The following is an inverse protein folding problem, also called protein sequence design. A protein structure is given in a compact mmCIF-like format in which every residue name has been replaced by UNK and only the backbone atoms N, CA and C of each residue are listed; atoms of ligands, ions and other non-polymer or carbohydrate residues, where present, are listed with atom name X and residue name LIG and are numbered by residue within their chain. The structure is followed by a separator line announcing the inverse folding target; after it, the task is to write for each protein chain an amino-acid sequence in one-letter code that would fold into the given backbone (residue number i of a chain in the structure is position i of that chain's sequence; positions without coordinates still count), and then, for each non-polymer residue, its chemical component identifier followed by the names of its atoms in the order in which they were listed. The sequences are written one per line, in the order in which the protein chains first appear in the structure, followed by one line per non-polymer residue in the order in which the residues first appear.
data_IF_482930214042
#
_entry.id   IF_482930214042
#
_cell.length_a   1.000
_cell.length_b   1.000
_cell.length_c   1.000
_cell.angle_alpha   90.00
_cell.angle_beta   90.00
_cell.angle_gamma   90.00
#
_symmetry.space_group_name_H-M   'P 1'
#
loop_
_entity.id
_entity.type
_entity.pdbx_description
1 polymer ?
#
# COMPACT_ATOMS: atom_id res chain seq x y z
N UNK A 1 0.11 -17.80 -6.09
CA UNK A 1 0.30 -16.09 -5.31
C UNK A 1 0.57 -14.79 -6.66
N UNK A 2 0.29 -13.77 -6.36
CA UNK A 2 0.89 -12.59 -6.55
C UNK A 2 1.91 -12.89 -7.05
N UNK A 3 2.33 -11.83 -8.65
CA UNK A 3 3.89 -11.47 -8.98
C UNK A 3 4.49 -10.74 -8.13
N UNK A 4 6.01 -11.65 -7.87
CA UNK A 4 7.12 -10.54 -7.06
C UNK A 4 7.79 -9.96 -7.75
N UNK A 5 8.93 -9.45 -7.07
CA UNK A 5 9.51 -8.48 -7.31
C UNK A 5 10.22 -8.38 -8.96
N UNK A 6 10.49 -9.39 -10.05
CA UNK A 6 11.10 -10.14 -10.70
C UNK A 6 9.73 -9.71 -11.99
N UNK A 7 8.71 -9.77 -12.01
CA UNK A 7 7.34 -9.57 -12.74
C UNK A 7 7.31 -8.04 -12.22
N UNK A 8 7.17 -7.33 -11.04
CA UNK A 8 6.62 -5.69 -10.95
C UNK A 8 7.48 -5.45 -12.11
N UNK A 9 9.27 -5.75 -11.86
CA UNK A 9 10.23 -4.56 -12.34
C UNK A 9 9.73 -4.96 -13.77
N UNK A 10 9.41 -6.21 -14.54
CA UNK A 10 8.94 -6.12 -16.23
C UNK A 10 7.93 -5.16 -16.28
N UNK A 11 7.34 -5.32 -15.21
CA UNK A 11 5.58 -4.19 -15.60
C UNK A 11 5.83 -3.33 -16.06
N UNK A 12 6.69 -2.40 -14.61
CA UNK A 12 7.41 -0.85 -14.68
C UNK A 12 8.42 -0.80 -16.06
N UNK A 13 8.85 -1.43 -16.54
CA UNK A 13 9.91 -0.85 -17.59
C UNK A 13 9.07 -1.11 -18.98
N UNK A 14 8.11 -2.18 -19.03
CA UNK A 14 7.01 -2.49 -20.05
C UNK A 14 6.61 -0.59 -20.43
N UNK A 15 5.63 -0.33 -19.03
CA UNK A 15 5.25 0.91 -18.84
C UNK A 15 5.52 2.13 -19.53
N UNK A 16 7.04 2.32 -18.92
CA UNK A 16 7.93 3.32 -19.26
C UNK A 16 8.91 3.22 -20.77
N UNK A 17 8.98 1.43 -21.36
CA UNK A 17 9.02 1.58 -22.85
C UNK A 17 8.14 2.21 -23.69
N UNK A 18 7.00 2.00 -23.21
CA UNK A 18 5.51 2.36 -24.11
C UNK A 18 5.67 3.85 -24.06
N UNK A 19 6.00 4.68 -23.06
CA UNK A 19 6.07 6.35 -22.82
C UNK A 19 4.35 6.47 -23.05
N UNK A 20 3.44 6.03 -22.04
CA UNK A 20 2.51 6.22 -21.69
C UNK A 20 1.85 6.57 -20.58
N UNK A 21 0.79 7.33 -19.53
CA UNK A 21 0.83 7.47 -18.94
C UNK A 21 0.16 6.46 -17.85
N UNK A 22 0.50 6.52 -16.82
CA UNK A 22 0.32 5.18 -15.89
C UNK A 22 0.47 5.69 -14.50
N UNK A 23 0.05 4.67 -13.48
CA UNK A 23 0.37 4.99 -11.93
C UNK A 23 0.55 4.08 -11.25
N UNK A 24 1.17 4.12 -10.62
CA UNK A 24 2.26 3.12 -9.70
C UNK A 24 1.42 3.35 -8.04
N UNK A 25 0.79 2.40 -7.27
CA UNK A 25 0.05 2.07 -6.09
C UNK A 25 1.11 1.24 -5.15
N UNK A 26 1.65 1.60 -4.16
CA UNK A 26 2.21 1.56 -2.65
C UNK A 26 1.59 0.99 -1.82
N UNK A 27 0.93 -0.07 -0.99
CA UNK A 27 0.05 -0.47 -0.46
C UNK A 27 1.09 -0.50 0.92
N UNK A 28 0.99 -0.19 2.12
CA UNK A 28 1.93 -0.76 3.10
C UNK A 28 0.76 -0.78 4.23
N UNK A 29 1.20 -1.82 5.33
CA UNK A 29 0.03 -1.73 6.64
C UNK A 29 0.65 -1.33 7.79
N UNK A 30 -0.22 -0.25 8.51
CA UNK A 30 0.47 0.45 9.72
C UNK A 30 0.32 -0.48 10.80
N UNK A 31 1.40 -0.46 11.71
CA UNK A 31 1.37 -0.77 12.84
C UNK A 31 1.15 -3.10 12.87
N UNK A 32 1.71 -3.06 11.62
CA UNK A 32 1.55 -4.80 11.06
C UNK A 32 2.07 -5.63 12.16
N UNK A 33 3.55 -5.15 12.36
CA UNK A 33 4.53 -5.60 13.28
C UNK A 33 4.14 -6.09 14.95
N UNK A 34 2.97 -5.08 15.27
CA UNK A 34 2.68 -5.01 17.05
C UNK A 34 1.51 -6.02 16.63
N UNK A 35 0.47 -6.38 15.48
CA UNK A 35 -0.63 -7.14 15.31
C UNK A 35 0.34 -8.57 15.34
N UNK A 36 1.28 -9.07 14.85
CA UNK A 36 1.81 -10.84 14.47
C UNK A 36 2.58 -10.44 15.74
N UNK A 37 2.80 -9.20 16.87
CA UNK A 37 3.52 -9.62 18.21
C UNK A 37 2.35 -10.37 19.04
N UNK A 38 1.33 -9.74 19.17
CA UNK A 38 0.26 -9.71 19.65
C UNK A 38 -0.56 -11.42 19.25
N UNK A 39 -0.95 -11.45 17.59
CA UNK A 39 -1.87 -12.04 17.52
C UNK A 39 -1.12 -13.37 17.03
N UNK A 40 0.24 -13.46 16.30
CA UNK A 40 0.91 -14.51 15.83
C UNK A 40 0.96 -14.23 14.10
N UNK A 41 1.77 -14.99 13.85
CA UNK A 41 2.20 -14.98 11.75
C UNK A 41 0.90 -15.43 11.34
N UNK A 42 0.56 -16.82 11.59
CA UNK A 42 -1.26 -17.03 11.20
C UNK A 42 -2.09 -16.28 10.77
N UNK A 43 -2.38 -15.67 11.68
CA UNK A 43 -3.37 -14.74 12.15
C UNK A 43 -2.87 -13.43 11.05
N UNK A 44 -1.34 -12.74 11.12
CA UNK A 44 -0.72 -11.98 10.35
C UNK A 44 -0.94 -12.58 8.97
N UNK A 45 -0.15 -13.70 8.18
CA UNK A 45 -1.06 -14.38 7.14
C UNK A 45 -2.26 -14.17 6.92
N UNK A 46 -3.48 -14.13 7.41
CA UNK A 46 -4.89 -14.12 7.02
C UNK A 46 -4.91 -12.64 6.78
N UNK A 47 -4.58 -11.81 7.46
CA UNK A 47 -4.71 -10.20 7.19
C UNK A 47 -4.01 -9.77 5.82
N UNK A 48 -2.79 -10.01 5.57
CA UNK A 48 -2.04 -10.53 4.04
C UNK A 48 -2.89 -10.58 2.85
N UNK A 49 -3.82 -11.63 2.82
CA UNK A 49 -4.73 -12.57 2.32
C UNK A 49 -5.74 -11.67 1.97
N UNK A 50 -6.30 -10.95 2.96
CA UNK A 50 -7.52 -10.23 3.10
C UNK A 50 -7.06 -8.86 1.89
N UNK A 51 -5.99 -8.57 2.69
CA UNK A 51 -5.32 -7.48 2.12
C UNK A 51 -5.19 -7.67 0.47
N UNK A 52 -4.65 -8.83 -0.11
CA UNK A 52 -4.47 -8.70 -1.18
C UNK A 52 -5.40 -8.83 -1.92
N UNK A 53 -6.31 -9.59 -1.21
CA UNK A 53 -7.82 -9.88 -2.12
C UNK A 53 -8.75 -8.57 -2.22
N UNK A 54 -8.39 -7.63 -1.10
CA UNK A 54 -9.45 -6.37 -1.74
C UNK A 54 -8.84 -5.58 -2.15
N UNK A 55 -7.21 -4.93 -2.82
CA UNK A 55 -6.85 -4.93 -3.95
C UNK A 55 -6.98 -5.44 -4.87
N UNK A 56 -6.72 -6.82 -5.21
CA UNK A 56 -7.13 -7.58 -6.66
C UNK A 56 -8.68 -7.14 -7.12
N UNK A 57 -9.64 -7.20 -5.96
CA UNK A 57 -11.00 -6.64 -6.27
C UNK A 57 -10.79 -5.21 -6.82
N UNK A 58 -10.69 -4.23 -5.86
CA UNK A 58 -10.26 -3.17 -6.80
C UNK A 58 -9.92 -2.44 -7.90
N UNK A 59 -8.69 -3.33 -8.29
CA UNK A 59 -8.10 -2.98 -9.44
C UNK A 59 -8.50 -3.45 -10.73
N UNK A 60 -9.47 -4.20 -10.05
CA UNK A 60 -10.45 -5.15 -11.20
C UNK A 60 -11.62 -4.52 -11.83
N UNK A 61 -12.56 -3.79 -10.38
CA UNK A 61 -13.37 -2.72 -10.60
C UNK A 61 -13.23 -1.46 -11.20
N UNK A 62 -11.90 -1.26 -10.93
CA UNK A 62 -11.65 0.31 -11.38
C UNK A 62 -10.57 0.27 -12.51
N UNK A 63 -10.22 -0.47 -12.82
CA UNK A 63 -9.38 -0.50 -14.17
C UNK A 63 -8.37 -1.54 -14.90
N UNK A 64 -8.90 -3.03 -14.12
CA UNK A 64 -7.68 -4.07 -15.14
C UNK A 64 -5.71 -3.65 -15.10
N UNK A 65 -5.23 -3.41 -13.82
CA UNK A 65 -4.30 -3.27 -13.99
C UNK A 65 -3.33 -4.43 -13.49
N UNK A 66 -2.14 -4.34 -12.94
CA UNK A 66 -1.44 -5.39 -12.52
C UNK A 66 -1.18 -5.13 -11.13
N UNK A 67 -1.33 -6.41 -10.24
CA UNK A 67 -1.26 -6.38 -8.58
C UNK A 67 0.29 -7.18 -8.48
N UNK A 68 0.91 -6.93 -7.54
CA UNK A 68 2.36 -8.05 -7.06
C UNK A 68 2.40 -7.60 -5.54
N UNK A 69 3.02 -8.62 -5.09
CA UNK A 69 3.60 -8.83 -3.45
C UNK A 69 5.02 -8.06 -3.83
N UNK A 70 4.93 -7.30 -3.18
CA UNK A 70 6.78 -6.95 -3.11
C UNK A 70 7.57 -7.65 -1.76
N UNK A 71 6.79 -7.64 -0.90
CA UNK A 71 6.92 -9.12 0.28
C UNK A 71 6.37 -8.57 1.35
N UNK A 72 6.13 -9.17 2.59
CA UNK A 72 5.72 -9.14 3.92
C UNK A 72 4.37 -8.82 4.07
N UNK A 73 4.04 -7.19 4.18
CA UNK A 73 2.73 -6.67 4.36
C UNK A 73 2.85 -5.27 2.91
N UNK A 74 3.47 -5.50 2.47
CA UNK A 74 3.88 -4.38 0.99
C UNK A 74 3.16 -5.03 0.04
N UNK A 75 2.37 -3.89 -0.74
CA UNK A 75 1.90 -4.90 -2.12
C UNK A 75 2.12 -3.35 -3.19
N UNK A 76 2.10 -3.72 -4.68
CA UNK A 76 1.88 -2.92 -5.41
C UNK A 76 1.06 -3.19 -6.95
N UNK A 77 0.49 -1.66 -7.14
CA UNK A 77 -0.37 -1.84 -8.09
C UNK A 77 -0.04 -1.20 -9.33
N UNK A 78 0.07 -1.56 -10.42
CA UNK A 78 0.02 -0.53 -11.57
C UNK A 78 -0.80 -0.71 -12.78
N UNK A 79 -1.54 1.12 -12.57
CA UNK A 79 -2.87 1.26 -13.11
C UNK A 79 -2.40 2.15 -14.38
N UNK A 80 -3.29 1.62 -15.67
CA UNK A 80 -2.99 2.48 -16.71
C UNK A 80 -3.80 3.95 -16.44
N UNK A 81 -3.61 5.11 -17.17
CA UNK A 81 -3.89 6.70 -16.66
C UNK A 81 -3.36 6.72 -15.43
N UNK A 82 -4.07 7.80 -14.72
CA UNK A 82 -3.83 8.94 -13.61
C UNK A 82 -4.94 9.14 -12.59
N UNK A 83 -6.11 8.54 -12.87
CA UNK A 83 -7.50 8.55 -11.94
C UNK A 83 -7.78 7.27 -11.30
N UNK A 84 -7.02 7.62 -10.29
CA UNK A 84 -6.79 6.59 -9.06
C UNK A 84 -7.30 6.31 -7.91
N UNK A 85 -8.42 7.66 -7.98
CA UNK A 85 -8.32 8.07 -6.18
C UNK A 85 -9.62 7.74 -5.69
N UNK A 86 -10.61 7.13 -6.93
CA UNK A 86 -11.73 6.37 -6.55
C UNK A 86 -11.19 4.45 -6.35
N UNK A 87 -9.81 3.94 -6.64
CA UNK A 87 -9.33 2.96 -6.33
C UNK A 87 -8.80 3.02 -4.83
N UNK A 88 -8.19 4.39 -4.60
CA UNK A 88 -7.57 4.32 -3.23
C UNK A 88 -8.66 4.50 -2.18
N UNK A 89 -9.88 4.94 -2.26
CA UNK A 89 -10.67 5.50 -1.39
C UNK A 89 -11.54 3.75 -1.40
N UNK A 90 -11.99 3.04 -2.63
CA UNK A 90 -12.71 1.92 -2.21
C UNK A 90 -11.62 0.88 -0.95
N UNK A 91 -10.47 0.47 -1.31
CA UNK A 91 -9.32 -0.10 -0.97
C UNK A 91 -9.39 0.15 0.56
N UNK A 92 -9.49 2.18 0.92
CA UNK A 92 -9.15 2.11 2.49
C UNK A 92 -11.02 1.70 2.93
N UNK A 93 -11.35 2.29 2.58
CA UNK A 93 -13.12 1.93 2.69
C UNK A 93 -13.52 0.44 3.02
N UNK A 94 -12.91 -0.85 2.18
CA UNK A 94 -13.19 -2.00 2.52
C UNK A 94 -12.15 -3.09 3.76
N UNK A 95 -10.93 -2.24 3.38
CA UNK A 95 -9.99 -2.35 4.39
C UNK A 95 -10.42 -2.54 5.93
N UNK A 96 -11.08 -1.16 5.76
CA UNK A 96 -11.20 -0.38 7.28
C UNK A 96 -12.83 -1.26 7.85
N UNK A 97 -13.38 -1.42 7.02
CA UNK A 97 -14.67 -1.78 7.56
C UNK A 97 -14.09 -3.35 8.16
N UNK A 98 -13.16 -4.25 7.27
CA UNK A 98 -13.08 -5.14 7.52
C UNK A 98 -12.51 -5.71 8.54
N UNK A 99 -11.16 -4.94 9.16
CA UNK A 99 -10.06 -5.36 9.88
C UNK A 99 -10.47 -5.64 11.48
N UNK A 100 -11.07 -4.95 11.65
CA UNK A 100 -11.90 -5.46 13.38
C UNK A 100 -11.82 -6.88 13.13
N UNK A 101 -12.42 -7.40 12.40
CA UNK A 101 -12.91 -9.04 12.66
C UNK A 101 -11.50 -9.67 12.81
N UNK A 102 -10.47 -9.40 12.56
CA UNK A 102 -9.08 -10.10 12.61
C UNK A 102 -8.69 -9.92 14.51
N UNK A 103 -9.40 -8.89 14.99
CA UNK A 103 -9.02 -8.64 16.70
C UNK A 103 -10.30 -9.66 17.60
N UNK A 104 -9.51 -9.72 18.89
CA UNK A 104 -10.56 -10.10 19.76
C UNK A 104 -11.36 -8.40 20.20
N UNK A 105 -12.77 -9.38 21.02
CA UNK A 105 -13.56 -8.41 21.37
C UNK A 105 -12.88 -6.94 21.94
N UNK A 106 -12.53 -7.95 22.97
CA UNK A 106 -11.26 -6.26 24.03
C UNK A 106 -10.49 -5.63 23.09
N UNK A 107 -9.97 -5.56 21.76
CA UNK A 107 -8.99 -4.98 21.30
C UNK A 107 -9.74 -4.24 20.72
N UNK A 108 -11.14 -4.64 19.71
CA UNK A 108 -11.80 -4.30 18.92
C UNK A 108 -12.60 -2.61 19.99
N UNK A 109 -13.13 -3.26 20.60
CA UNK A 109 -13.96 -2.09 21.51
C UNK A 109 -12.89 -1.05 21.65
N UNK A 110 -12.00 -1.85 22.84
CA UNK A 110 -10.78 -0.38 22.32
C UNK A 110 -9.83 0.11 21.54
N UNK A 111 -10.37 -0.23 20.21
CA UNK A 111 -9.73 0.28 19.48
C UNK A 111 -7.85 0.85 19.43
N UNK A 112 -7.43 -0.24 20.05
CA UNK A 112 -5.31 -0.43 20.16
C UNK A 112 -5.91 -1.89 20.96
N UNK A 113 -4.19 -2.11 20.37
CA UNK A 113 -3.57 -3.48 21.41
C UNK A 113 -2.31 -3.15 21.98
N UNK A 114 -1.62 -3.79 23.13
CA UNK A 114 -0.75 -3.22 24.37
C UNK A 114 0.23 -4.23 23.57
N UNK A 115 1.59 -3.79 23.70
CA UNK A 115 2.80 -4.60 23.38
C UNK A 115 3.33 -4.61 24.18
N UNK A 116 4.31 -4.69 25.12
CA UNK A 116 5.48 -4.41 25.66
C UNK A 116 6.75 -4.24 25.00
N UNK A 117 7.27 -3.42 24.80
CA UNK A 117 8.78 -3.50 24.26
C UNK A 117 10.28 -4.36 25.09
N UNK A 118 11.23 -4.27 24.55
CA UNK A 118 12.52 -5.26 25.14
C UNK A 118 12.72 -4.49 26.51
N UNK A 119 12.39 -3.29 26.76
CA UNK A 119 12.33 -2.43 28.19
C UNK A 119 11.08 -3.01 28.99
N UNK A 120 10.39 -3.91 28.86
CA UNK A 120 9.03 -3.99 29.63
C UNK A 120 8.48 -2.99 29.71
N UNK A 121 8.49 -1.70 29.04
CA UNK A 121 7.21 -1.08 28.53
C UNK A 121 6.11 -1.25 27.96
N UNK A 122 4.63 -1.08 27.90
CA UNK A 122 3.94 -0.96 27.53
C UNK A 122 3.51 0.21 26.71
N UNK A 123 3.12 -0.13 25.42
CA UNK A 123 3.02 0.31 24.27
C UNK A 123 2.03 0.03 23.55
N UNK A 124 1.06 1.15 23.35
CA UNK A 124 -0.52 0.96 22.68
C UNK A 124 -0.17 1.15 21.38
N UNK A 125 -0.74 0.40 20.47
CA UNK A 125 -0.88 0.14 18.87
C UNK A 125 -2.12 0.42 18.36
N UNK A 126 -2.82 1.27 17.47
CA UNK A 126 -4.02 1.37 16.70
C UNK A 126 -4.11 -0.28 15.92
N UNK A 127 -4.99 -0.60 15.78
CA UNK A 127 -5.95 -1.51 14.84
C UNK A 127 -5.02 -1.24 13.60
N UNK A 128 -4.66 -1.86 12.99
CA UNK A 128 -3.64 -2.06 11.29
C UNK A 128 -4.60 -1.15 10.59
N UNK A 129 -3.84 -0.17 9.76
CA UNK A 129 -4.46 0.79 8.85
C UNK A 129 -3.68 0.39 7.92
N UNK A 130 -4.43 0.95 6.45
CA UNK A 130 -2.98 0.98 5.05
C UNK A 130 -2.56 2.30 4.39
N UNK A 131 -1.88 2.48 4.42
CA UNK A 131 -1.31 3.46 3.92
C UNK A 131 -1.18 3.53 2.34
N UNK A 132 -1.67 4.14 1.34
CA UNK A 132 -1.44 4.14 0.06
C UNK A 132 -0.43 5.55 -0.45
N UNK A 133 0.66 4.46 -1.17
CA UNK A 133 1.75 5.79 -1.66
C UNK A 133 1.35 5.65 -3.46
N UNK A 134 0.92 6.68 -3.89
CA UNK A 134 0.48 6.82 -5.63
C UNK A 134 1.91 7.75 -6.01
N UNK A 135 2.44 7.14 -7.16
CA UNK A 135 2.92 7.91 -8.31
C UNK A 135 2.61 8.25 -9.24
N UNK A 136 2.24 9.06 -9.92
CA UNK A 136 1.48 9.42 -11.54
C UNK A 136 2.84 9.91 -12.42
N UNK A 137 3.06 8.36 -13.06
CA UNK A 137 4.22 8.70 -14.12
C UNK A 137 3.49 9.01 -15.53
N UNK A 138 3.41 10.93 -15.75
CA UNK A 138 3.18 11.33 -16.92
C UNK A 138 4.12 10.69 -18.26
N UNK A 139 4.15 11.06 -18.79
CA UNK A 139 4.64 10.41 -20.37
C UNK A 139 6.01 11.71 -20.36
N UNK A 140 7.46 10.89 -20.35
CA UNK A 140 8.76 11.59 -20.22
C UNK A 140 9.21 11.51 -18.62
N UNK A 141 8.10 11.76 -17.80
CA UNK A 141 8.41 11.75 -16.27
C UNK A 141 9.76 11.39 -15.98
N UNK A 142 10.11 9.63 -16.05
CA UNK A 142 10.75 9.11 -15.19
C UNK A 142 11.56 8.42 -16.38
N UNK A 143 12.98 8.45 -16.49
CA UNK A 143 13.75 7.24 -17.50
C UNK A 143 13.74 6.55 -17.20
N UNK A 144 13.59 5.58 -15.50
CA UNK A 144 13.61 4.48 -15.15
C UNK A 144 13.04 3.55 -14.20
N UNK A 145 13.04 2.85 -13.69
CA UNK A 145 12.32 2.19 -12.32
C UNK A 145 13.16 3.11 -11.28
N UNK A 146 14.43 3.62 -10.75
CA UNK A 146 15.04 3.91 -9.82
C UNK A 146 14.05 5.34 -9.90
N UNK A 147 14.09 5.95 -10.42
CA UNK A 147 13.42 7.47 -10.40
C UNK A 147 11.90 7.29 -9.98
N UNK A 148 11.59 6.19 -10.28
CA UNK A 148 9.71 5.53 -9.46
C UNK A 148 10.32 5.81 -8.01
N UNK A 149 10.89 4.59 -7.77
CA UNK A 149 11.11 4.18 -6.56
C UNK A 149 11.42 5.53 -5.40
N UNK A 150 12.39 6.52 -5.90
CA UNK A 150 12.79 8.00 -5.42
C UNK A 150 11.74 8.95 -4.90
N UNK A 151 10.74 8.49 -5.81
CA UNK A 151 9.67 9.83 -5.66
C UNK A 151 8.61 8.64 -4.99
N UNK A 152 8.35 7.33 -4.78
CA UNK A 152 7.60 6.52 -4.02
C UNK A 152 8.19 6.60 -2.50
N UNK A 153 9.08 6.81 -2.74
CA UNK A 153 10.25 6.51 -0.99
C UNK A 153 9.94 8.12 -0.13
N UNK A 154 9.73 9.31 -1.02
CA UNK A 154 9.18 10.18 -0.41
C UNK A 154 7.67 10.63 0.29
N UNK A 155 6.75 10.23 -1.23
CA UNK A 155 5.18 9.47 -0.80
C UNK A 155 4.93 9.01 0.62
N UNK A 156 5.65 7.65 0.72
CA UNK A 156 5.46 6.71 1.62
C UNK A 156 5.65 7.57 3.07
N UNK A 157 6.70 8.34 2.95
CA UNK A 157 6.94 9.02 4.32
C UNK A 157 6.10 10.41 4.48
N UNK A 158 5.22 10.68 3.42
CA UNK A 158 4.62 11.55 3.61
C UNK A 158 3.21 11.01 4.10
N UNK A 159 2.18 9.89 3.59
CA UNK A 159 1.47 8.94 3.85
C UNK A 159 1.74 8.67 5.34
N UNK A 160 2.70 8.11 5.74
CA UNK A 160 2.64 7.10 7.03
C UNK A 160 3.10 8.21 7.92
N UNK A 161 3.25 9.53 7.78
CA UNK A 161 2.61 10.45 9.28
C UNK A 161 1.08 10.48 9.30
N UNK A 162 0.55 9.74 8.90
CA UNK A 162 -0.88 10.58 8.73
C UNK A 162 -1.14 9.46 9.73
N UNK A 163 -1.81 9.53 10.74
CA UNK A 163 -2.99 8.38 11.50
C UNK A 163 -4.00 7.62 11.12
N UNK A 164 -4.09 6.62 10.94
CA UNK A 164 -5.15 5.74 9.86
C UNK A 164 -4.92 5.62 8.63
N UNK A 165 -5.67 4.81 7.73
CA UNK A 165 -5.58 4.75 6.67
C UNK A 165 -5.83 5.93 5.89
N UNK A 166 -4.59 6.07 4.89
CA UNK A 166 -5.09 7.09 4.40
C UNK A 166 -4.15 7.06 2.82
N UNK A 167 -4.24 8.04 1.68
CA UNK A 167 -3.63 7.65 0.49
C UNK A 167 -3.50 9.24 0.16
N UNK A 168 -1.74 9.30 -0.68
CA UNK A 168 -1.43 10.48 -0.76
C UNK A 168 -0.71 10.41 -2.58
N UNK A 169 -1.32 11.13 -3.50
CA UNK A 169 -0.80 11.12 -4.97
C UNK A 169 0.37 12.00 -5.17
N UNK A 170 1.47 11.82 -5.73
CA UNK A 170 2.13 12.85 -6.61
C UNK A 170 1.98 12.63 -8.13
N UNK A 171 2.03 14.47 -8.59
CA UNK A 171 1.62 14.41 -9.55
C UNK A 171 2.52 15.10 -10.27
N UNK A 172 3.73 15.55 -9.70
CA UNK A 172 4.72 16.37 -10.09
C UNK A 172 4.72 15.94 -11.41
N UNK A 173 5.49 16.95 -12.48
CA UNK A 173 5.86 16.87 -14.05
C UNK A 173 7.22 17.35 -13.76
N UNK A 174 8.21 16.98 -14.82
CA UNK A 174 9.13 16.94 -15.26
C UNK A 174 9.08 18.46 -15.75
N UNK A 175 10.17 19.57 -14.94
CA UNK A 175 10.00 20.67 -15.45
C UNK A 175 11.19 20.55 -16.86
N UNK A 176 10.49 21.10 -17.60
CA UNK A 176 10.93 21.26 -19.19
C UNK A 176 11.90 21.98 -19.03
N UNK A 177 11.92 23.14 -18.32
CA UNK A 177 12.33 24.92 -18.69
C UNK A 177 13.70 24.06 -17.18
N UNK A 178 14.03 23.62 -17.57
CA UNK A 178 15.48 23.30 -16.42
C UNK A 178 16.83 23.62 -16.91
#
# INVERSE_FOLDING_TARGET
GLPGNVQINSELKKHLLKNEEFSILYFDLDNFKAYNDVYGFLKGDQIIEYTANIILNAVHNYGNGFVGHIGGDDFIAVMPGKDVEKLCQAVICDFDNGIPKFYNEKDREDGYIEVANRKGIIEKFPLTSISIAVVVADRGRFANILEIGDVAAQVKHAVKAVMGSSYAIDRRRKNINA
#
